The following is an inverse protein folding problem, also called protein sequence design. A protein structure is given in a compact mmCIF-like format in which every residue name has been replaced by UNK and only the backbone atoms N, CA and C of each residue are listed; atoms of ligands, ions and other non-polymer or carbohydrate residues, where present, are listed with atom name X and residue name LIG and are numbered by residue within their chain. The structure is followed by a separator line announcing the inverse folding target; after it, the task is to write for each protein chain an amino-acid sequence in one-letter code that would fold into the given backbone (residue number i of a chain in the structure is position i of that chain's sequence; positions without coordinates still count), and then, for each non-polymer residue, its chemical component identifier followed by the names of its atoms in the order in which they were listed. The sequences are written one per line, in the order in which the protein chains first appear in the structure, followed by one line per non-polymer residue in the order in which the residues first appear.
data_IF_259582746496
#
_entry.id   IF_259582746496
#
_cell.length_a   1.000
_cell.length_b   1.000
_cell.length_c   1.000
_cell.angle_alpha   90.00
_cell.angle_beta   90.00
_cell.angle_gamma   90.00
#
_symmetry.space_group_name_H-M   'P 1'
#
loop_
_entity.id
_entity.type
_entity.pdbx_description
1 polymer ?
#
# COMPACT_ATOMS: atom_id res chain seq x y z
N UNK A 1 -7.27 -12.33 -19.57
CA UNK A 1 -6.34 -12.69 -19.89
C UNK A 1 -6.02 -14.71 -19.61
N UNK A 2 -5.69 -15.15 -20.45
CA UNK A 2 -5.70 -16.77 -20.04
C UNK A 2 -4.41 -17.06 -19.11
N UNK A 3 -4.93 -17.44 -17.69
CA UNK A 3 -3.62 -17.72 -16.76
C UNK A 3 -2.33 -18.59 -17.27
N UNK A 4 -1.80 -18.81 -17.01
CA UNK A 4 -0.51 -19.56 -17.15
C UNK A 4 -0.54 -20.73 -15.95
N UNK A 5 -0.72 -21.74 -16.03
CA UNK A 5 -0.59 -22.73 -15.17
C UNK A 5 0.69 -22.39 -14.30
N UNK A 6 0.82 -22.57 -12.73
CA UNK A 6 1.83 -22.50 -12.14
C UNK A 6 2.65 -23.82 -12.28
N UNK A 7 2.42 -24.66 -12.85
CA UNK A 7 3.05 -26.05 -13.20
C UNK A 7 4.60 -25.88 -14.62
N UNK A 8 4.51 -24.74 -15.50
CA UNK A 8 5.13 -24.33 -16.48
C UNK A 8 5.64 -22.96 -16.24
N UNK A 9 6.01 -22.40 -15.35
CA UNK A 9 6.65 -21.08 -14.85
C UNK A 9 8.32 -21.79 -15.15
N UNK A 10 8.70 -20.90 -16.28
CA UNK A 10 10.06 -21.04 -16.74
C UNK A 10 10.96 -20.09 -15.61
N UNK A 11 11.88 -20.33 -15.48
CA UNK A 11 13.65 -20.21 -14.37
C UNK A 11 13.36 -18.31 -14.56
N UNK A 12 13.19 -17.81 -15.51
CA UNK A 12 12.59 -16.20 -15.83
C UNK A 12 11.70 -15.86 -15.12
N UNK A 13 10.45 -16.81 -14.91
CA UNK A 13 9.18 -16.10 -13.52
C UNK A 13 9.84 -16.10 -11.92
N UNK A 14 10.69 -16.38 -12.22
CA UNK A 14 11.47 -16.72 -10.47
C UNK A 14 12.06 -15.14 -10.66
N UNK A 15 12.57 -14.14 -11.52
CA UNK A 15 13.39 -13.28 -11.47
C UNK A 15 12.98 -11.86 -10.64
N UNK A 16 13.91 -11.76 -9.60
CA UNK A 16 13.24 -10.69 -9.01
C UNK A 16 13.10 -9.34 -9.04
N UNK A 17 12.59 -8.39 -9.06
CA UNK A 17 12.43 -7.14 -9.39
C UNK A 17 13.67 -6.16 -8.97
N UNK A 18 14.39 -6.34 -7.75
CA UNK A 18 15.57 -6.46 -7.40
C UNK A 18 16.02 -7.43 -6.99
N UNK A 19 17.29 -7.98 -7.72
CA UNK A 19 18.30 -8.87 -7.60
C UNK A 19 18.89 -8.77 -6.34
N UNK A 20 18.71 -9.85 -5.50
CA UNK A 20 19.60 -10.19 -4.06
C UNK A 20 20.74 -9.15 -3.84
N UNK A 21 21.46 -9.62 -4.84
CA UNK A 21 23.20 -8.76 -4.63
C UNK A 21 22.60 -7.05 -4.14
N UNK A 22 21.24 -6.64 -4.84
CA UNK A 22 20.76 -5.21 -4.91
C UNK A 22 20.38 -4.56 -3.32
N UNK A 23 20.02 -5.74 -2.91
CA UNK A 23 19.05 -5.53 -1.75
C UNK A 23 19.47 -4.72 -0.76
N UNK A 24 18.90 -3.75 -0.15
CA UNK A 24 19.14 -2.59 0.78
C UNK A 24 18.29 -2.37 1.56
N UNK A 25 18.67 -1.67 2.77
CA UNK A 25 17.67 -1.72 3.92
C UNK A 25 16.73 -0.01 3.87
N UNK A 26 15.81 -0.66 4.76
CA UNK A 26 14.62 0.25 4.52
C UNK A 26 13.38 0.67 5.43
N UNK A 27 13.57 1.64 6.39
CA UNK A 27 12.41 1.94 7.40
C UNK A 27 11.12 2.40 6.28
N UNK A 28 9.92 2.38 7.02
CA UNK A 28 8.59 2.62 6.65
C UNK A 28 7.83 3.08 7.62
N UNK A 29 7.27 4.11 7.24
CA UNK A 29 6.02 4.23 8.57
C UNK A 29 4.64 4.31 7.53
N UNK A 30 3.73 3.94 7.83
CA UNK A 30 2.00 3.88 7.40
C UNK A 30 1.64 5.11 7.68
N UNK A 31 0.60 5.38 6.38
CA UNK A 31 -0.48 6.39 6.89
C UNK A 31 -1.59 6.32 7.36
N UNK A 32 -1.97 5.12 6.96
CA UNK A 32 -2.98 4.21 7.76
C UNK A 32 -3.25 4.10 9.29
N UNK A 33 -4.02 4.72 10.40
CA UNK A 33 -3.71 4.38 11.50
C UNK A 33 -5.24 4.07 12.45
N UNK A 34 -4.98 2.40 12.16
CA UNK A 34 -6.09 1.82 12.98
C UNK A 34 -6.22 2.55 14.38
N UNK A 35 -5.53 2.64 15.24
CA UNK A 35 -5.12 2.49 16.61
C UNK A 35 -6.02 3.98 16.83
N UNK A 36 -5.42 4.91 16.28
CA UNK A 36 -5.54 6.46 16.05
C UNK A 36 -7.46 6.60 15.56
N UNK A 37 -7.80 5.77 14.54
CA UNK A 37 -8.96 5.31 14.14
C UNK A 37 -9.78 4.84 15.07
N UNK A 38 -10.16 3.87 15.89
CA UNK A 38 -10.39 3.16 16.58
C UNK A 38 -10.49 3.92 17.88
N UNK A 39 -9.55 4.94 18.65
CA UNK A 39 -9.55 5.75 19.77
C UNK A 39 -10.77 6.82 19.34
N UNK A 40 -10.48 7.17 18.10
CA UNK A 40 -11.15 8.65 17.80
C UNK A 40 -12.79 8.51 17.55
N UNK A 41 -12.67 7.35 17.05
CA UNK A 41 -14.24 6.99 16.31
C UNK A 41 -15.00 6.61 17.79
N UNK A 42 -14.43 6.00 18.70
CA UNK A 42 -14.69 5.76 20.57
C UNK A 42 -15.26 6.57 20.72
N UNK A 43 -14.32 7.62 21.11
CA UNK A 43 -14.33 9.24 21.49
C UNK A 43 -15.22 9.77 21.54
N UNK A 44 -15.49 10.04 19.69
CA UNK A 44 -16.71 10.78 19.20
C UNK A 44 -18.09 10.35 18.97
N UNK A 45 -18.36 9.12 19.47
CA UNK A 45 -19.79 8.30 19.05
C UNK A 45 -20.30 8.40 20.25
N UNK A 46 -21.33 8.51 20.25
CA UNK A 46 -22.68 7.90 21.56
C UNK A 46 -22.17 6.05 21.39
N UNK A 47 -22.53 5.47 22.31
CA UNK A 47 -22.78 4.26 22.29
C UNK A 47 -24.14 3.92 21.22
N UNK A 48 -24.78 4.12 21.00
CA UNK A 48 -26.06 3.51 20.29
C UNK A 48 -25.44 3.87 18.54
N UNK A 49 -25.01 5.38 18.59
CA UNK A 49 -24.01 5.30 17.30
C UNK A 49 -22.98 4.53 17.07
N UNK A 50 -22.02 4.08 18.15
CA UNK A 50 -20.83 3.33 17.80
C UNK A 50 -21.41 2.00 17.94
N UNK A 51 -23.20 1.43 18.04
CA UNK A 51 -23.24 0.15 17.98
C UNK A 51 -23.39 0.53 15.72
N UNK A 52 -24.23 1.23 15.68
CA UNK A 52 -24.39 0.97 14.41
C UNK A 52 -23.30 1.83 13.46
N UNK A 53 -22.27 2.16 13.50
CA UNK A 53 -20.87 2.41 12.80
C UNK A 53 -20.37 0.59 13.14
N UNK A 54 -20.51 -0.20 13.70
CA UNK A 54 -19.99 -1.49 13.94
C UNK A 54 -21.35 -2.49 13.22
N UNK A 55 -22.15 -2.14 12.66
CA UNK A 55 -23.09 -2.98 11.99
C UNK A 55 -22.90 -2.33 9.90
N UNK A 56 -21.78 -1.16 9.93
CA UNK A 56 -21.09 -0.92 8.51
C UNK A 56 -20.25 -2.17 7.65
N UNK A 57 -20.06 -1.82 6.49
CA UNK A 57 -18.89 -3.12 6.19
C UNK A 57 -17.65 -2.70 6.46
N UNK A 58 -17.22 -2.07 7.36
CA UNK A 58 -16.15 -1.82 8.11
C UNK A 58 -15.84 -1.54 9.21
N UNK A 59 -17.29 -1.44 10.11
CA UNK A 59 -17.11 -1.58 11.76
C UNK A 59 -16.40 -2.56 12.44
N UNK A 60 -15.87 -3.62 11.85
CA UNK A 60 -15.16 -4.50 12.77
C UNK A 60 -14.37 -4.52 13.00
N UNK A 61 -13.31 -3.37 11.89
CA UNK A 61 -11.62 -2.98 12.01
C UNK A 61 -11.58 -2.27 13.15
N UNK A 62 -12.74 -1.50 14.30
CA UNK A 62 -11.97 -1.11 15.67
C UNK A 62 -12.17 -1.91 16.44
N UNK A 63 -12.13 -3.27 16.06
CA UNK A 63 -11.85 -4.30 16.82
C UNK A 63 -10.54 -5.27 16.51
N UNK A 64 -9.47 -4.81 15.66
CA UNK A 64 -8.67 -5.29 15.03
C UNK A 64 -7.72 -5.30 16.91
N UNK A 65 -6.89 -6.55 17.33
CA UNK A 65 -6.18 -6.10 18.24
C UNK A 65 -5.22 -5.56 18.24
N UNK A 66 -4.47 -5.29 19.42
CA UNK A 66 -2.87 -4.71 19.50
C UNK A 66 -1.85 -5.30 18.37
N UNK A 67 -2.03 -4.92 17.27
CA UNK A 67 -0.78 -5.67 16.36
C UNK A 67 -0.03 -4.33 15.94
N UNK A 68 1.35 -4.48 16.62
CA UNK A 68 2.77 -3.51 16.04
C UNK A 68 2.92 -4.05 14.65
N UNK A 69 2.74 -3.48 13.78
CA UNK A 69 2.85 -3.29 12.60
C UNK A 69 4.46 -3.38 12.26
N UNK A 70 4.89 -4.13 11.90
CA UNK A 70 6.58 -4.28 11.51
C UNK A 70 6.88 -4.05 9.84
N UNK A 71 7.01 -2.60 9.06
CA UNK A 71 7.83 -2.22 8.87
C UNK A 71 8.97 -3.54 7.88
N UNK A 72 9.69 -3.92 8.67
CA UNK A 72 10.84 -4.93 8.25
C UNK A 72 10.35 -6.08 7.71
N UNK A 73 8.96 -6.76 8.09
CA UNK A 73 8.28 -8.02 7.15
C UNK A 73 7.57 -7.63 6.05
N UNK A 74 7.41 -6.58 6.15
CA UNK A 74 6.57 -5.77 4.29
C UNK A 74 8.00 -5.60 3.58
N UNK A 75 8.93 -5.00 4.19
CA UNK A 75 10.17 -4.82 2.94
C UNK A 75 10.95 -5.48 2.63
N UNK A 76 10.84 -7.13 3.91
CA UNK A 76 12.08 -8.25 3.48
C UNK A 76 10.96 -8.62 1.88
N UNK A 77 9.47 -8.97 2.56
CA UNK A 77 8.57 -9.41 1.02
C UNK A 77 9.15 -8.67 0.08
N UNK A 78 8.59 -7.05 -0.20
CA UNK A 78 9.13 -6.68 -1.09
C UNK A 78 10.44 -6.77 -1.98
N UNK A 79 11.39 -6.81 -1.13
CA UNK A 79 12.80 -7.34 -2.02
C UNK A 79 12.94 -8.25 -2.79
N UNK A 80 11.10 -9.26 -2.19
CA UNK A 80 11.59 -10.37 -2.90
C UNK A 80 10.06 -10.32 -4.43
N UNK A 81 9.78 -9.02 -4.63
CA UNK A 81 8.83 -9.15 -5.86
C UNK A 81 9.55 -9.64 -6.96
N UNK A 82 8.71 -10.21 -7.65
CA UNK A 82 9.13 -10.66 -8.76
C UNK A 82 8.60 -9.72 -9.66
N UNK A 83 10.07 -10.05 -10.81
CA UNK A 83 9.75 -8.78 -12.11
C UNK A 83 8.46 -8.91 -13.48
N UNK A 84 7.92 -10.44 -13.65
CA UNK A 84 7.15 -10.64 -14.61
C UNK A 84 5.74 -10.84 -13.53
N UNK A 85 4.89 -9.74 -13.12
CA UNK A 85 4.20 -10.04 -12.49
C UNK A 85 2.48 -9.29 -12.81
N UNK A 86 1.38 -9.64 -12.78
CA UNK A 86 0.16 -8.83 -12.80
C UNK A 86 0.23 -7.01 -12.32
N UNK A 87 -0.06 -6.04 -13.00
CA UNK A 87 -0.18 -5.02 -12.41
C UNK A 87 -0.83 -4.84 -11.27
N UNK A 88 -1.96 -5.23 -10.83
CA UNK A 88 -2.80 -5.38 -9.88
C UNK A 88 -2.85 -6.28 -9.09
N UNK A 89 -1.19 -6.93 -8.95
CA UNK A 89 -0.97 -8.28 -7.84
C UNK A 89 0.32 -8.48 -7.74
N UNK A 90 0.47 -8.78 -5.77
CA UNK A 90 1.32 -8.90 -5.72
C UNK A 90 2.27 -10.24 -5.66
N UNK A 91 3.53 -10.34 -6.47
CA UNK A 91 3.82 -12.04 -6.42
C UNK A 91 5.39 -11.72 -5.48
N UNK A 92 5.56 -13.03 -4.93
CA UNK A 92 7.00 -12.92 -4.17
C UNK A 92 7.56 -14.06 -4.43
N UNK A 93 8.78 -14.16 -4.32
CA UNK A 93 9.55 -15.53 -4.48
C UNK A 93 10.52 -15.80 -2.98
N UNK A 94 9.47 -16.89 -2.58
CA UNK A 94 9.68 -16.86 -0.98
C UNK A 94 10.53 -18.38 -0.88
N UNK A 95 11.57 -18.54 -1.04
CA UNK A 95 12.28 -19.90 -0.96
C UNK A 95 12.06 -20.45 -2.45
N UNK A 96 12.31 -19.49 -3.61
CA UNK A 96 11.86 -20.49 -4.73
C UNK A 96 10.46 -20.60 -4.95
N UNK A 97 9.51 -20.24 -4.52
CA UNK A 97 8.16 -20.99 -4.30
C UNK A 97 7.63 -19.20 -4.97
N UNK A 98 6.64 -19.27 -5.94
CA UNK A 98 5.83 -18.00 -5.88
C UNK A 98 4.68 -18.54 -4.80
N UNK A 99 4.41 -16.78 -4.51
CA UNK A 99 2.98 -16.96 -3.87
C UNK A 99 2.68 -15.48 -3.69
N UNK A 100 1.71 -15.46 -3.95
CA UNK A 100 0.37 -14.58 -4.35
C UNK A 100 -0.63 -13.70 -3.77
N UNK A 101 -0.28 -12.39 -3.66
CA UNK A 101 -0.90 -11.54 -2.99
C UNK A 101 -2.16 -11.03 -3.47
N UNK A 102 -2.97 -11.28 -3.51
CA UNK A 102 -4.25 -10.57 -4.76
C UNK A 102 -5.61 -10.17 -4.07
N UNK A 103 -6.30 -9.50 -4.81
CA UNK A 103 -7.40 -8.69 -4.50
C UNK A 103 -8.11 -9.19 -3.83
N UNK A 104 -7.96 -11.40 -3.90
CA UNK A 104 -9.12 -12.02 -2.83
C UNK A 104 -8.76 -12.16 -1.26
N UNK A 105 -7.23 -12.34 -1.29
CA UNK A 105 -6.26 -12.60 -0.09
C UNK A 105 -6.73 -11.07 0.43
N UNK A 106 -6.63 -9.64 -0.25
CA UNK A 106 -6.80 -8.48 0.81
C UNK A 106 -8.29 -8.68 1.37
N UNK A 107 -9.09 -8.44 0.86
CA UNK A 107 -10.81 -8.60 1.13
C UNK A 107 -10.99 -9.93 1.98
N UNK A 108 -10.34 -11.38 2.04
CA UNK A 108 -10.43 -12.28 2.81
C UNK A 108 -9.67 -11.64 4.36
N UNK A 109 -8.70 -11.26 3.88
CA UNK A 109 -7.25 -11.25 5.54
C UNK A 109 -8.58 -9.86 6.34
N UNK A 110 -8.59 -8.39 5.79
CA UNK A 110 -9.33 -7.43 5.98
C UNK A 110 -10.95 -7.92 6.45
N UNK A 111 -11.41 -8.99 5.84
CA UNK A 111 -13.07 -8.87 6.17
C UNK A 111 -14.17 -8.03 5.37
N UNK A 112 -13.43 -7.03 4.43
CA UNK A 112 -14.45 -5.96 3.78
C UNK A 112 -14.93 -6.96 2.31
N UNK A 113 -15.95 -6.26 2.45
CA UNK A 113 -17.17 -6.92 0.93
C UNK A 113 -16.47 -6.66 -0.24
N UNK A 114 -16.48 -7.79 -1.27
CA UNK A 114 -15.38 -7.75 -2.33
C UNK A 114 -16.63 -6.96 -3.26
N UNK A 115 -16.07 -6.13 -3.87
CA UNK A 115 -16.90 -4.89 -4.77
C UNK A 115 -16.77 -5.28 -6.05
N UNK A 116 -17.44 -5.01 -6.88
CA UNK A 116 -17.14 -4.95 -8.36
C UNK A 116 -16.21 -4.38 -8.84
N UNK A 117 -15.72 -4.16 -10.00
CA UNK A 117 -15.02 -2.99 -10.85
C UNK A 117 -15.64 -1.75 -11.12
N UNK A 118 -14.51 -0.71 -10.47
CA UNK A 118 -15.64 0.40 -11.41
C UNK A 118 -15.96 -0.18 -13.14
N UNK A 119 -17.11 0.61 -13.37
CA UNK A 119 -17.34 0.68 -14.86
C UNK A 119 -15.80 1.66 -15.19
N UNK A 120 -15.62 1.11 -16.34
CA UNK A 120 -14.17 1.92 -17.06
C UNK A 120 -15.61 2.78 -18.05
N UNK A 121 -15.67 3.59 -17.27
CA UNK A 121 -16.17 5.02 -18.03
C UNK A 121 -14.48 5.64 -18.37
N UNK A 122 -14.82 5.58 -19.81
CA UNK A 122 -13.52 6.38 -20.56
C UNK A 122 -12.99 7.37 -19.26
N UNK A 123 -11.60 7.08 -19.11
CA UNK A 123 -11.11 8.05 -18.80
C UNK A 123 -11.85 9.18 -18.63
N UNK A 124 -12.26 10.09 -17.82
CA UNK A 124 -12.25 11.61 -17.57
C UNK A 124 -11.04 11.90 -17.04
N UNK A 125 -10.03 11.96 -18.41
CA UNK A 125 -9.06 13.12 -18.43
C UNK A 125 -9.70 14.14 -18.09
N UNK A 126 -9.25 14.70 -16.77
CA UNK A 126 -8.50 15.76 -16.74
C UNK A 126 -8.32 17.01 -17.97
N UNK A 127 -8.78 17.06 -18.46
CA UNK A 127 -9.09 18.12 -19.53
C UNK A 127 -8.96 19.33 -19.14
N UNK A 128 -8.25 20.03 -18.40
CA UNK A 128 -8.34 21.38 -18.52
C UNK A 128 -9.31 22.05 -19.67
N UNK A 129 -10.79 22.01 -19.04
CA UNK A 129 -11.77 22.55 -19.72
C UNK A 129 -11.94 23.46 -18.36
N UNK A 130 -11.58 24.84 -17.78
CA UNK A 130 -12.36 25.83 -18.21
C UNK A 130 -13.09 25.95 -18.71
N UNK A 131 -14.41 26.24 -17.78
CA UNK A 131 -16.36 25.94 -18.93
C UNK A 131 -16.85 24.98 -19.25
N UNK A 132 -17.28 23.63 -18.09
CA UNK A 132 -18.44 22.98 -17.61
C UNK A 132 -18.80 24.34 -16.28
N UNK A 133 -19.91 24.77 -16.53
CA UNK A 133 -20.62 25.54 -15.04
C UNK A 133 -21.07 24.21 -14.34
N UNK A 134 -19.98 24.24 -13.48
CA UNK A 134 -20.73 23.16 -12.19
C UNK A 134 -21.61 23.49 -11.70
N UNK A 135 -22.34 22.46 -11.99
CA UNK A 135 -23.36 22.80 -11.07
C UNK A 135 -23.09 23.16 -9.76
N UNK A 136 -24.06 24.52 -9.30
CA UNK A 136 -23.17 24.60 -7.56
C UNK A 136 -23.77 23.05 -6.92
N UNK A 137 -23.19 22.40 -6.58
CA UNK A 137 -23.39 21.04 -6.21
C UNK A 137 -24.00 21.88 -4.19
N UNK A 138 -25.19 21.43 -3.53
CA UNK A 138 -25.45 21.47 -2.57
C UNK A 138 -24.51 21.39 -1.38
N UNK A 139 -23.73 21.77 -0.79
CA UNK A 139 -23.15 21.32 0.46
C UNK A 139 -23.86 20.37 1.44
N UNK A 140 -24.07 18.97 1.22
CA UNK A 140 -24.52 17.97 2.57
C UNK A 140 -24.36 17.86 3.82
N UNK A 141 -25.53 17.47 4.65
CA UNK A 141 -25.47 17.68 6.02
C UNK A 141 -24.24 17.34 6.98
N UNK A 142 -23.31 16.36 6.53
CA UNK A 142 -21.45 16.58 6.92
C UNK A 142 -20.97 17.55 6.55
N UNK A 143 -20.88 18.17 5.35
CA UNK A 143 -19.95 19.18 5.00
C UNK A 143 -20.21 20.70 5.52
N UNK A 144 -22.07 20.88 5.59
CA UNK A 144 -22.60 21.97 6.27
C UNK A 144 -22.52 22.28 7.98
N UNK A 145 -22.43 20.77 8.23
CA UNK A 145 -22.33 20.66 9.75
C UNK A 145 -20.83 20.56 10.38
N UNK A 146 -19.87 19.82 9.69
CA UNK A 146 -18.47 19.85 10.49
C UNK A 146 -17.55 20.78 9.25
N UNK A 147 -17.88 21.02 8.00
CA UNK A 147 -17.31 21.87 7.41
C UNK A 147 -17.56 23.15 6.95
N UNK A 148 -18.45 24.07 8.11
CA UNK A 148 -18.81 25.20 7.21
C UNK A 148 -19.70 25.52 5.35
N UNK A 149 -19.98 23.79 5.50
CA UNK A 149 -20.37 23.86 3.64
C UNK A 149 -19.13 23.68 3.00
N UNK A 150 -18.09 23.31 3.09
CA UNK A 150 -16.68 23.15 2.43
C UNK A 150 -16.63 21.92 2.08
N UNK A 151 -16.78 21.71 0.62
CA UNK A 151 -16.01 20.58 -0.16
C UNK A 151 -14.53 20.36 -0.44
N UNK A 152 -13.80 21.03 -0.57
CA UNK A 152 -12.55 21.70 -0.33
C UNK A 152 -11.64 21.54 1.29
N UNK A 153 -11.73 20.27 1.42
CA UNK A 153 -11.15 19.92 2.63
C UNK A 153 -10.08 18.80 3.02
N UNK A 154 -8.80 18.83 3.23
CA UNK A 154 -7.78 18.04 3.43
C UNK A 154 -7.74 17.18 4.73
N UNK A 155 -7.10 15.73 4.44
CA UNK A 155 -7.71 14.27 5.66
C UNK A 155 -6.67 14.95 7.10
N UNK A 156 -5.84 16.28 7.12
CA UNK A 156 -5.61 16.60 8.40
C UNK A 156 -7.02 17.27 8.84
N UNK A 157 -7.74 18.07 7.64
CA UNK A 157 -8.87 19.00 8.21
C UNK A 157 -9.65 18.00 9.20
N UNK A 158 -9.96 17.27 8.51
CA UNK A 158 -11.11 15.74 8.73
C UNK A 158 -10.31 15.23 9.92
N UNK A 159 -9.62 14.69 10.36
CA UNK A 159 -8.99 14.59 11.55
C UNK A 159 -9.20 14.99 12.73
N UNK A 160 -8.56 16.61 12.54
CA UNK A 160 -8.70 17.70 13.62
C UNK A 160 -10.42 17.84 14.13
N UNK A 161 -11.24 17.81 13.29
CA UNK A 161 -12.73 18.07 13.21
C UNK A 161 -13.03 16.54 13.77
N UNK A 162 -12.71 15.00 13.58
CA UNK A 162 -13.22 14.07 14.56
C UNK A 162 -12.90 13.86 16.03
N UNK A 163 -11.04 14.98 16.13
CA UNK A 163 -10.86 14.76 17.26
C UNK A 163 -11.64 15.39 18.07
N UNK A 164 -12.26 16.85 17.50
CA UNK A 164 -12.87 17.58 18.23
C UNK A 164 -14.39 17.12 18.51
N UNK A 165 -15.09 16.50 18.00
CA UNK A 165 -16.16 15.76 18.19
C UNK A 165 -16.41 14.95 19.45
N UNK A 166 -17.56 15.45 19.76
CA UNK A 166 -18.10 14.92 21.04
C UNK A 166 -19.66 13.99 21.06
N UNK A 167 -19.41 12.92 21.75
CA UNK A 167 -20.97 11.82 22.23
C UNK A 167 -22.07 12.98 22.95
N UNK A 168 -23.07 13.69 21.92
CA UNK A 168 -24.09 14.47 22.13
C UNK A 168 -25.39 13.44 23.21
N UNK A 169 -26.02 13.72 24.14
CA UNK A 169 -27.53 13.29 25.07
C UNK A 169 -28.42 12.35 24.14
N UNK A 170 -28.76 13.17 23.06
CA UNK A 170 -29.75 13.29 22.15
C UNK A 170 -29.06 12.54 20.56
N UNK A 171 -28.00 12.03 20.90
CA UNK A 171 -27.58 11.51 19.34
C UNK A 171 -27.60 13.00 18.68
N UNK A 172 -26.50 12.71 17.62
CA UNK A 172 -26.49 13.47 16.35
C UNK A 172 -27.21 12.57 15.06
N UNK A 173 -28.88 11.95 15.20
CA UNK A 173 -29.01 10.66 14.92
C UNK A 173 -28.14 10.15 13.93
N UNK A 174 -27.71 10.49 12.46
CA UNK A 174 -26.80 9.48 11.86
C UNK A 174 -25.65 10.05 11.65
N UNK A 175 -25.60 11.51 11.98
CA UNK A 175 -24.24 12.40 11.30
C UNK A 175 -22.89 12.06 12.00
N UNK A 176 -22.89 11.74 13.02
CA UNK A 176 -21.66 11.55 13.82
C UNK A 176 -20.98 9.81 13.40
N UNK A 177 -22.05 9.11 12.73
CA UNK A 177 -21.80 7.73 12.32
C UNK A 177 -20.97 7.99 11.08
N UNK A 178 -21.90 9.04 10.05
CA UNK A 178 -21.22 9.25 8.58
C UNK A 178 -19.93 9.83 8.89
N UNK A 179 -19.66 10.99 9.40
CA UNK A 179 -18.69 11.32 9.55
C UNK A 179 -17.29 10.39 10.06
N UNK A 180 -17.50 9.86 11.13
CA UNK A 180 -16.44 8.81 11.72
C UNK A 180 -16.63 7.63 10.74
N UNK A 181 -17.39 7.21 9.10
CA UNK A 181 -16.90 6.37 8.09
C UNK A 181 -16.36 7.15 7.13
N UNK A 182 -16.63 8.42 6.66
CA UNK A 182 -15.82 9.33 5.79
C UNK A 182 -14.31 8.95 6.39
N UNK A 183 -13.76 8.90 7.42
CA UNK A 183 -12.97 8.59 9.15
C UNK A 183 -12.30 7.84 8.50
N UNK A 184 -13.01 6.78 8.76
CA UNK A 184 -12.52 5.14 8.41
C UNK A 184 -11.72 4.94 7.55
N UNK A 185 -12.58 5.38 6.32
CA UNK A 185 -12.03 5.28 4.80
C UNK A 185 -10.78 5.58 4.37
N UNK A 186 -10.81 7.40 4.96
CA UNK A 186 -9.97 8.07 4.21
C UNK A 186 -8.28 7.85 5.25
N UNK A 187 -8.55 7.76 6.56
CA UNK A 187 -7.54 7.02 7.39
C UNK A 187 -7.51 5.63 6.96
N UNK A 188 -7.61 4.26 7.60
CA UNK A 188 -7.37 3.20 7.68
C UNK A 188 -7.22 2.60 6.63
N UNK A 189 -8.50 2.88 5.35
CA UNK A 189 -8.60 2.04 4.00
C UNK A 189 -7.73 2.69 3.25
N UNK A 190 -7.75 3.89 3.05
CA UNK A 190 -6.87 4.86 2.16
C UNK A 190 -5.66 4.91 2.35
N UNK A 191 -5.17 5.07 3.51
CA UNK A 191 -4.33 5.63 4.57
C UNK A 191 -3.36 6.73 3.65
N UNK A 192 -4.14 7.69 3.84
CA UNK A 192 -3.75 9.52 2.61
C UNK A 192 -2.55 9.96 3.54
N UNK A 193 -1.66 10.66 2.94
CA UNK A 193 -0.94 11.76 3.58
C UNK A 193 -1.59 12.87 4.12
N UNK A 194 -1.29 13.71 5.37
CA UNK A 194 -2.03 14.71 5.78
C UNK A 194 -2.79 15.80 4.70
N UNK A 195 -1.75 16.20 3.93
CA UNK A 195 -1.99 17.41 2.90
C UNK A 195 -2.91 17.04 1.87
N UNK A 196 -3.54 15.64 1.61
CA UNK A 196 -3.82 15.20 1.09
C UNK A 196 -5.46 15.42 1.16
N UNK A 197 -6.00 15.98 -0.42
CA UNK A 197 -7.55 16.62 -0.35
C UNK A 197 -8.33 15.58 -0.68
N UNK A 198 -9.09 15.20 0.06
CA UNK A 198 -10.37 14.45 0.12
C UNK A 198 -11.38 14.36 -0.84
N UNK A 199 -11.57 13.71 -1.86
CA UNK A 199 -12.43 13.60 -3.20
C UNK A 199 -13.59 14.19 -2.49
N UNK A 200 -14.26 15.25 -3.57
CA UNK A 200 -15.25 15.72 -3.36
C UNK A 200 -16.91 15.06 -3.41
N UNK A 201 -16.76 14.28 -4.48
CA UNK A 201 -17.15 13.19 -4.23
C UNK A 201 -17.55 11.89 -2.56
N UNK A 202 -16.55 11.83 -2.53
CA UNK A 202 -16.71 11.05 -0.97
C UNK A 202 -17.50 12.06 -0.04
N UNK A 203 -16.99 13.26 0.12
CA UNK A 203 -17.56 14.22 1.13
C UNK A 203 -19.54 14.36 0.95
N UNK A 204 -19.76 14.63 -0.46
CA UNK A 204 -21.14 14.54 -0.89
C UNK A 204 -21.89 13.19 -0.42
N UNK A 205 -21.06 12.28 -0.90
CA UNK A 205 -21.76 10.35 -1.10
C UNK A 205 -22.31 10.23 0.42
N UNK A 206 -21.14 10.41 1.32
CA UNK A 206 -21.48 10.36 2.75
C UNK A 206 -22.57 10.74 3.00
N UNK A 207 -23.38 11.65 2.49
CA UNK A 207 -25.06 11.84 3.05
C UNK A 207 -25.80 10.85 2.81
N UNK A 208 -25.83 10.26 1.40
CA UNK A 208 -26.43 8.78 1.45
C UNK A 208 -25.82 7.61 1.64
N UNK A 209 -25.85 7.61 2.69
CA UNK A 209 -25.05 6.44 3.89
C UNK A 209 -25.34 4.99 3.10
N UNK A 210 -26.35 5.00 2.47
CA UNK A 210 -26.49 3.74 1.99
C UNK A 210 -25.63 3.16 0.83
N UNK A 211 -25.73 4.56 -0.50
CA UNK A 211 -24.82 4.38 -1.35
C UNK A 211 -23.54 4.44 -0.78
N UNK A 212 -22.64 5.20 -0.01
CA UNK A 212 -21.63 5.17 0.47
C UNK A 212 -20.91 3.92 0.57
N UNK A 213 -21.65 3.14 1.27
CA UNK A 213 -21.26 1.54 1.99
C UNK A 213 -21.04 0.54 0.67
N UNK A 214 -21.93 1.12 -0.48
CA UNK A 214 -22.14 0.24 -1.37
C UNK A 214 -20.95 0.53 -2.37
N UNK A 215 -20.20 2.00 -2.41
CA UNK A 215 -18.82 2.17 -3.14
C UNK A 215 -17.88 1.14 -3.40
N UNK A 216 -16.84 1.19 -3.68
CA UNK A 216 -15.97 -0.17 -3.86
C UNK A 216 -14.65 0.01 -3.36
N UNK A 217 -14.64 0.57 -1.72
CA UNK A 217 -13.43 1.12 -0.88
C UNK A 217 -12.38 0.15 -0.49
N UNK A 218 -12.89 -1.65 -0.69
CA UNK A 218 -12.14 -2.50 -0.54
C UNK A 218 -10.71 -2.37 -1.97
N UNK A 219 -11.74 -2.08 -3.04
CA UNK A 219 -10.54 -1.84 -3.99
C UNK A 219 -9.74 -1.40 -3.97
N UNK A 220 -10.39 0.31 -3.95
CA UNK A 220 -9.65 1.60 -3.81
C UNK A 220 -8.36 1.15 -2.83
N UNK A 221 -8.36 0.95 -2.09
CA UNK A 221 -7.70 0.42 -0.62
C UNK A 221 -6.76 -0.59 -1.34
N UNK A 222 -7.34 -1.71 -1.57
CA UNK A 222 -6.43 -2.50 -2.40
C UNK A 222 -5.28 -1.57 -3.97
N UNK A 223 -6.17 -1.14 -4.77
CA UNK A 223 -5.60 -0.64 -5.62
C UNK A 223 -4.38 0.33 -4.92
N UNK A 224 -5.15 1.11 -3.65
CA UNK A 224 -3.62 2.14 -3.72
C UNK A 224 -2.81 1.61 -2.85
N UNK A 225 -2.48 0.40 -2.18
CA UNK A 225 -2.23 -0.43 -1.77
C UNK A 225 -1.21 -1.14 -2.74
N UNK A 226 -1.23 -1.89 -3.46
CA UNK A 226 -0.54 -2.19 -4.87
C UNK A 226 -0.01 -1.22 -5.85
N UNK A 227 -0.27 -0.46 -5.74
CA UNK A 227 0.31 0.90 -6.82
C UNK A 227 1.22 1.36 -6.05
N UNK A 228 1.06 1.61 -4.82
CA UNK A 228 2.20 2.51 -4.08
C UNK A 228 2.91 1.28 -3.66
N UNK A 229 3.40 0.42 -2.96
CA UNK A 229 3.93 -0.62 -2.85
C UNK A 229 4.61 -0.77 -4.14
N UNK A 230 4.57 -0.68 -5.03
CA UNK A 230 5.08 -1.40 -6.66
C UNK A 230 6.00 -0.10 -6.92
N UNK A 231 5.68 0.98 -6.64
CA UNK A 231 6.55 2.06 -7.16
C UNK A 231 7.33 2.45 -5.88
N UNK A 232 6.86 2.53 -5.25
CA UNK A 232 7.82 2.75 -3.87
C UNK A 232 9.32 2.14 -3.61
N UNK A 233 9.55 1.26 -4.72
CA UNK A 233 10.52 0.27 -5.23
C UNK A 233 11.36 0.92 -6.33
N UNK A 234 10.51 1.58 -7.13
CA UNK A 234 11.09 1.39 -8.36
C UNK A 234 12.16 2.58 -8.62
N UNK A 235 13.56 2.11 -8.39
CA UNK A 235 14.79 2.95 -9.04
C UNK A 235 15.13 3.45 -7.51
N UNK A 236 14.88 2.41 -5.96
CA UNK A 236 15.21 3.01 -5.19
C UNK A 236 16.56 2.33 -4.70
N UNK A 237 17.29 1.35 -5.50
CA UNK A 237 18.20 0.21 -4.82
C UNK A 237 19.24 1.39 -5.29
N UNK A 238 19.03 1.83 -6.59
CA UNK A 238 20.40 2.76 -6.89
C UNK A 238 20.09 4.09 -6.23
N UNK A 239 19.53 4.64 -6.11
CA UNK A 239 19.43 6.17 -4.79
C UNK A 239 19.57 5.60 -3.55
N UNK A 240 19.75 4.63 -3.18
CA UNK A 240 20.30 4.44 -1.97
C UNK A 240 21.27 3.98 -1.55
N UNK A 241 22.30 3.26 -2.58
CA UNK A 241 23.87 3.12 -3.02
C UNK A 241 24.41 4.43 -3.16
N UNK A 242 23.65 5.10 -4.19
CA UNK A 242 24.64 6.48 -4.51
C UNK A 242 24.67 7.29 -3.31
N UNK A 243 23.26 7.64 -2.78
CA UNK A 243 23.44 8.23 -1.54
C UNK A 243 24.37 7.63 -0.06
N UNK A 244 24.22 6.54 0.17
CA UNK A 244 25.38 5.70 0.82
C UNK A 244 27.30 5.93 0.55
N UNK A 245 27.00 6.46 -1.14
CA UNK A 245 28.60 6.48 -1.59
C UNK A 245 28.65 7.84 -1.27
N UNK A 246 27.90 8.74 -1.23
CA UNK A 246 27.77 9.95 -0.65
C UNK A 246 28.24 10.32 0.89
N UNK A 247 26.98 9.78 1.24
CA UNK A 247 26.91 9.78 2.92
C UNK A 247 27.16 8.71 3.85
N UNK A 248 28.37 8.35 4.14
CA UNK A 248 28.54 6.69 4.74
C UNK A 248 27.48 6.47 5.82
N UNK A 249 26.97 7.40 6.34
CA UNK A 249 26.02 7.65 7.61
C UNK A 249 24.47 7.40 7.35
N UNK A 250 24.46 7.06 5.95
CA UNK A 250 22.95 6.94 5.36
C UNK A 250 22.75 5.64 5.64
N UNK A 251 21.77 4.82 6.52
CA UNK A 251 21.82 3.38 6.54
C UNK A 251 20.82 3.12 6.13
N UNK A 252 19.85 3.78 6.14
CA UNK A 252 18.42 3.33 5.69
C UNK A 252 17.65 4.30 4.69
N UNK A 253 17.17 3.55 3.33
CA UNK A 253 16.05 4.29 3.00
C UNK A 253 14.83 4.63 3.93
N UNK A 254 13.92 5.36 3.51
CA UNK A 254 13.01 6.34 4.65
C UNK A 254 11.55 6.08 3.52
N UNK A 255 10.74 5.68 3.51
CA UNK A 255 9.25 5.76 2.97
C UNK A 255 8.20 5.54 4.05
N UNK A 256 7.19 5.99 3.03
CA UNK A 256 5.65 6.27 3.58
C UNK A 256 4.84 5.53 2.76
N UNK A 257 4.26 4.45 3.85
CA UNK A 257 3.29 3.35 2.60
C UNK A 257 2.04 4.23 2.96
N UNK A 258 1.04 3.76 1.64
CA UNK A 258 -0.21 4.24 1.53
C UNK A 258 -1.33 3.10 1.80
N UNK A 259 -2.17 2.99 1.43
CA UNK A 259 -3.20 2.13 1.78
C UNK A 259 -3.18 1.61 3.06
N UNK A 260 -3.90 0.21 3.26
CA UNK A 260 -3.50 -0.30 4.61
C UNK A 260 -2.75 -1.67 4.35
N UNK A 261 -1.20 -1.06 4.63
CA UNK A 261 -0.19 -1.63 4.80
C UNK A 261 -0.05 -3.19 6.09
N UNK A 262 -0.92 -2.95 6.79
CA UNK A 262 -0.88 -4.16 8.07
C UNK A 262 -1.16 -5.43 7.22
N UNK A 263 -2.64 -5.09 6.22
CA UNK A 263 -2.65 -6.55 5.81
C UNK A 263 -2.05 -7.03 5.43
N UNK A 264 -0.99 -6.40 4.56
CA UNK A 264 0.11 -7.68 4.01
C UNK A 264 1.14 -8.00 5.20
N UNK A 265 1.21 -7.59 6.44
CA UNK A 265 1.74 -8.11 7.74
C UNK A 265 1.36 -9.07 7.85
N UNK A 266 -0.66 -9.42 8.44
CA UNK A 266 -1.16 -10.25 8.36
C UNK A 266 -1.53 -11.02 7.22
N UNK A 267 -1.53 -11.50 5.86
CA UNK A 267 -0.87 -11.86 5.33
C UNK A 267 -0.14 -12.87 5.00
N UNK A 268 1.39 -11.74 5.78
CA UNK A 268 2.30 -12.97 5.65
C UNK A 268 2.44 -14.38 6.84
N UNK A 269 1.31 -13.73 8.28
CA UNK A 269 1.21 -14.72 9.20
C UNK A 269 0.49 -15.90 8.72
N UNK A 270 -0.70 -15.31 7.75
CA UNK A 270 -1.69 -16.41 7.38
C UNK A 270 -0.74 -17.64 6.02
N UNK A 271 -0.18 -17.22 5.49
CA UNK A 271 0.27 -17.98 4.60
C UNK A 271 1.76 -18.25 4.46
N UNK A 272 2.50 -17.83 5.11
CA UNK A 272 4.25 -18.10 5.65
C UNK A 272 4.18 -18.61 6.63
N UNK A 273 4.15 -19.69 6.59
CA UNK A 273 4.86 -20.65 7.85
C UNK A 273 5.58 -19.86 9.08
N UNK A 274 6.83 -19.65 8.61
CA UNK A 274 7.80 -18.89 9.78
C UNK A 274 7.35 -17.71 10.11
N UNK A 275 6.87 -16.94 9.03
CA UNK A 275 6.26 -15.50 9.52
C UNK A 275 5.11 -15.83 10.70
N UNK A 276 4.26 -16.75 10.40
CA UNK A 276 3.00 -16.85 11.55
C UNK A 276 3.72 -17.33 12.66
N UNK A 277 4.41 -18.14 13.12
CA UNK A 277 5.26 -18.77 13.94
C UNK A 277 5.94 -17.91 14.56
N UNK A 278 6.73 -16.98 14.22
CA UNK A 278 8.11 -16.53 14.82
C UNK A 278 7.52 -14.99 14.80
N UNK A 279 6.95 -14.36 14.20
CA UNK A 279 6.85 -13.24 14.19
C UNK A 279 5.46 -12.27 14.64
N UNK A 280 3.96 -13.51 14.68
CA UNK A 280 2.84 -12.84 15.30
C UNK A 280 2.63 -14.11 16.40
N UNK A 281 1.25 -13.62 16.86
CA UNK A 281 0.81 -14.12 17.67
C UNK A 281 -0.79 -14.17 17.86
N UNK A 282 -1.43 -15.63 17.26
CA UNK A 282 -2.68 -15.66 17.07
C UNK A 282 -3.58 -15.72 18.37
N UNK A 283 -4.13 -14.80 18.45
CA UNK A 283 -5.37 -13.97 19.82
C UNK A 283 -6.85 -14.65 19.51
N UNK A 284 -6.98 -15.20 18.33
CA UNK A 284 -8.72 -15.21 18.20
C UNK A 284 -8.73 -16.04 17.08
N UNK A 285 -9.93 -16.85 16.90
CA UNK A 285 -9.92 -17.43 15.52
C UNK A 285 -11.58 -17.16 14.94
N UNK A 286 -11.91 -16.00 14.60
CA UNK A 286 -12.82 -15.11 13.67
C UNK A 286 -12.64 -15.98 12.39
N UNK A 287 -13.68 -15.62 11.39
CA UNK A 287 -13.46 -15.77 10.27
C UNK A 287 -12.63 -14.78 9.37
N UNK A 288 -12.55 -13.56 9.92
CA UNK A 288 -11.70 -12.06 9.04
C UNK A 288 -9.98 -12.79 10.31
N UNK A 289 -9.48 -12.67 9.50
CA UNK A 289 -7.94 -12.44 9.97
C UNK A 289 -7.11 -11.91 10.53
N UNK A 290 -7.68 -10.69 10.24
CA UNK A 290 -7.12 -9.30 10.58
C UNK A 290 -7.08 -9.36 12.39
N UNK A 291 -8.21 -10.20 12.68
CA UNK A 291 -8.76 -9.98 13.96
C UNK A 291 -8.02 -11.01 14.66
N UNK A 292 -7.96 -11.81 13.99
CA UNK A 292 -6.80 -13.16 14.63
C UNK A 292 -5.37 -12.94 15.16
N UNK A 293 -4.94 -12.03 14.90
CA UNK A 293 -3.37 -11.48 15.30
C UNK A 293 -3.29 -10.39 16.28
N UNK A 294 -2.00 -10.88 16.86
CA UNK A 294 -1.93 -9.75 17.62
C UNK A 294 0.47 -8.97 17.16
N UNK A 295 1.04 -8.35 17.60
CA UNK A 295 2.08 -8.33 17.74
C UNK A 295 2.90 -7.30 18.62
N UNK A 296 3.88 -7.73 19.56
CA UNK A 296 3.84 -6.58 20.20
C UNK A 296 5.70 -6.65 20.08
N UNK A 297 6.23 -6.82 18.72
CA UNK A 297 7.62 -7.01 18.94
C UNK A 297 7.91 -6.02 18.13
N UNK A 298 9.24 -5.11 17.71
CA UNK A 298 10.27 -4.93 16.74
C UNK A 298 10.99 -5.92 15.88
N UNK A 299 10.96 -6.22 14.77
CA UNK A 299 11.82 -7.51 14.42
C UNK A 299 13.08 -6.71 13.93
N UNK A 300 14.10 -7.16 13.84
CA UNK A 300 15.48 -7.12 12.98
C UNK A 300 14.91 -7.34 11.62
N UNK A 301 15.71 -6.92 10.57
CA UNK A 301 15.92 -7.68 9.21
C UNK A 301 16.74 -8.52 9.14
N UNK A 302 17.57 -8.44 10.20
CA UNK A 302 18.54 -9.82 10.05
C UNK A 302 17.82 -10.73 10.86
N UNK A 303 17.19 -11.02 11.65
CA UNK A 303 16.24 -11.55 12.07
C UNK A 303 15.00 -12.08 11.47
N UNK A 304 14.69 -11.64 10.61
CA UNK A 304 13.69 -12.24 9.53
C UNK A 304 14.34 -13.00 8.46
N UNK A 305 15.43 -12.40 7.96
CA UNK A 305 16.71 -12.57 7.27
C UNK A 305 16.54 -14.71 7.52
N UNK A 306 17.38 -14.06 8.81
CA UNK A 306 18.03 -15.49 8.94
C UNK A 306 16.84 -16.81 9.62
N UNK A 307 15.81 -16.38 9.80
CA UNK A 307 14.23 -17.12 9.85
C UNK A 307 13.64 -17.67 8.36
N UNK A 308 12.89 -16.76 7.65
CA UNK A 308 12.02 -16.81 6.71
C UNK A 308 13.19 -17.13 5.37
N UNK A 309 14.57 -16.93 5.07
CA UNK A 309 15.37 -16.61 3.88
C UNK A 309 16.73 -16.69 4.16
N UNK A 310 16.78 -18.31 5.21
CA UNK A 310 17.92 -18.51 5.20
C UNK A 310 18.90 -19.04 4.22
N UNK A 311 17.89 -19.58 3.00
CA UNK A 311 18.40 -20.58 1.74
C UNK A 311 18.87 -19.29 0.85
N UNK A 312 18.25 -18.05 0.96
CA UNK A 312 19.19 -16.86 -0.12
C UNK A 312 20.37 -16.67 -0.49
N UNK A 313 20.80 -17.78 -1.71
CA UNK A 313 22.21 -17.57 -1.63
C UNK A 313 22.36 -16.16 -2.92
N UNK A 314 22.63 -14.81 -2.77
CA UNK A 314 22.97 -14.20 -3.59
C UNK A 314 23.70 -14.45 -4.57
N UNK A 315 23.37 -14.39 -5.97
CA UNK A 315 24.01 -15.05 -7.25
C UNK A 315 24.76 -14.02 -7.57
N UNK A 316 26.45 -14.39 -7.34
CA UNK A 316 27.47 -13.37 -7.75
C UNK A 316 27.08 -12.59 -8.85
N UNK A 317 27.33 -11.04 -9.18
CA UNK A 317 27.12 -10.17 -9.76
C UNK A 317 28.61 -10.80 -10.73
N UNK A 318 28.90 -11.32 -11.92
CA UNK A 318 29.52 -11.81 -12.98
C UNK A 318 30.09 -10.24 -13.24
N UNK A 319 31.63 -9.76 -13.20
CA UNK A 319 31.74 -8.54 -13.25
C UNK A 319 31.51 -8.39 -14.55
N UNK A 320 30.65 -7.10 -14.73
CA UNK A 320 31.03 -6.51 -16.30
C UNK A 320 32.11 -6.33 -16.94
N UNK A 321 32.63 -6.75 -17.81
CA UNK A 321 34.09 -6.44 -18.38
C UNK A 321 33.15 -5.63 -19.06
N UNK A 322 33.30 -4.40 -18.68
CA UNK A 322 34.36 -2.81 -20.12
C UNK A 322 34.73 -3.26 -21.12
N UNK A 323 34.12 -3.94 -21.96
CA UNK A 323 34.96 -4.08 -23.41
C UNK A 323 35.30 -2.61 -23.92
N UNK A 324 36.83 -2.27 -23.96
CA UNK A 324 36.78 -0.66 -24.23
C UNK A 324 36.76 -1.64 -25.83
N UNK A 325 35.94 -0.74 -26.50
CA UNK A 325 36.30 -0.67 -27.71
C UNK A 325 37.54 0.15 -28.03
N UNK A 326 38.36 -1.04 -28.62
CA UNK A 326 39.58 -0.15 -29.51
C UNK A 326 38.97 0.20 -30.80
N UNK A 327 39.34 2.03 -31.30
CA UNK A 327 39.39 1.97 -32.12
C UNK A 327 40.66 1.74 -32.93
N UNK A 328 39.88 0.96 -33.98
CA UNK A 328 41.15 0.27 -34.74
C UNK A 328 40.29 0.49 -36.40
N UNK A 329 40.95 1.84 -37.50
CA UNK A 329 41.85 1.91 -37.87
C UNK A 329 41.65 3.55 -38.72
N UNK A 330 43.42 3.71 -38.71
CA UNK A 330 43.92 4.71 -39.01
C UNK A 330 44.19 4.43 -40.72
N UNK A 331 43.42 5.10 -41.61
CA UNK A 331 43.50 4.97 -42.81
C UNK A 331 45.23 5.45 -43.53
N UNK A 332 45.99 5.61 -43.53
CA UNK A 332 47.05 5.56 -44.19
C UNK A 332 46.96 6.05 -45.84
N UNK A 333 47.51 7.44 -45.85
CA UNK A 333 47.19 7.70 -47.63
C UNK A 333 48.93 7.05 -48.28
N UNK A 334 48.33 6.23 -48.95
CA UNK A 334 50.00 5.97 -49.91
C UNK A 334 50.63 7.57 -50.37
N UNK A 335 51.53 7.32 -50.14
CA UNK A 335 52.67 8.15 -51.19
C UNK A 335 53.56 6.97 -51.49
N UNK A 336 53.50 6.81 -53.02
CA UNK A 336 54.72 6.46 -53.77
C UNK A 336 55.30 5.34 -53.65
N UNK A 337 55.57 4.91 -55.00
CA UNK A 337 56.68 4.37 -55.62
C UNK A 337 56.17 4.37 -57.36
N UNK A 338 57.24 5.12 -58.02
CA UNK A 338 57.53 5.04 -59.15
C UNK A 338 58.49 4.61 -59.89
N UNK A 339 58.83 3.13 -60.27
CA UNK A 339 59.65 3.10 -61.59
C UNK A 339 60.30 1.91 -61.46
N UNK A 340 60.40 1.40 -63.05
CA UNK A 340 61.26 0.03 -63.89
C UNK A 340 60.40 -0.73 -64.37
N UNK A 341 59.57 -0.96 -65.68
CA UNK A 341 60.76 -0.77 -66.81
C UNK A 341 59.79 -0.54 -67.92
#
# INVERSE_FOLDING_TARGET
MVRTPLSTMTERALELKIPLSKHFPAQYSMCSDYKCARKCITDMLSKKELSTFRNTPWGHLLDIPDIQFCAQIVHMLLLRLVKQQPEDELWFNVEGKIVEFTYNDFCRITGLPVAAPRPVVAEEVEENSDEQAEEVEEPGEVATTYFKGSLDITYLQLMERVQMVRPTRKGRAMLGVKLASLYMTENVLLGRDRSTRISRRSIQLVNDFEEFKKEPWSRDAYHSLVTDLKKLLDGQEQKFFDNKANNPDYKNAKFSVYGFPLVLQVWAYENLPNFGEHFGTRVGNHEVPILNWSCHGKFRASTIRNICFANEVPTPLLPIMKMKMKTILKYKQGKGCNKCV
#
